data_IF_912429173697
#
_entry.id   IF_912429173697
#
_cell.length_a   1.000
_cell.length_b   1.000
_cell.length_c   1.000
_cell.angle_alpha   90.00
_cell.angle_beta   90.00
_cell.angle_gamma   90.00
#
_symmetry.space_group_name_H-M   'P 1'
#
loop_
_entity.id
_entity.type
_entity.pdbx_description
1 polymer ?
#
# COMPACT_ATOMS: atom_id res chain seq x y z
N UNK A 1 -1.91 -44.65 18.83
CA UNK A 1 -2.02 -43.20 18.05
C UNK A 1 -0.99 -44.11 16.61
N UNK A 2 -2.01 -44.33 15.59
CA UNK A 2 -1.43 -44.81 14.44
C UNK A 2 -0.87 -43.61 13.79
N UNK A 3 0.29 -43.45 13.81
CA UNK A 3 1.43 -42.88 12.54
C UNK A 3 0.62 -43.16 11.36
N UNK A 4 -0.28 -42.56 10.67
CA UNK A 4 -0.39 -42.62 9.35
C UNK A 4 0.65 -42.70 8.44
N UNK A 5 1.03 -43.78 7.96
CA UNK A 5 2.16 -43.75 6.84
C UNK A 5 2.20 -42.32 6.01
N UNK A 6 3.10 -41.90 5.68
CA UNK A 6 3.76 -41.06 4.59
C UNK A 6 2.79 -41.14 3.12
N UNK A 7 1.94 -40.83 3.14
CA UNK A 7 1.25 -40.80 1.95
C UNK A 7 2.41 -39.52 0.93
N UNK A 8 3.37 -40.20 -0.33
CA UNK A 8 3.99 -39.70 -1.10
C UNK A 8 3.10 -38.73 -1.94
N UNK A 9 2.97 -37.92 -1.67
CA UNK A 9 2.07 -36.97 -3.19
C UNK A 9 3.87 -36.45 -3.79
N UNK A 10 3.38 -36.85 -5.27
CA UNK A 10 4.40 -35.58 -5.78
C UNK A 10 4.28 -34.71 -6.47
N UNK A 11 4.35 -33.46 -6.54
CA UNK A 11 4.64 -32.19 -6.85
C UNK A 11 5.18 -31.71 -7.83
N UNK A 12 4.64 -31.02 -9.30
CA UNK A 12 5.26 -30.59 -10.13
C UNK A 12 5.15 -29.45 -10.27
N UNK A 13 5.69 -28.20 -10.39
CA UNK A 13 5.42 -26.86 -10.34
C UNK A 13 6.27 -25.77 -11.80
N UNK A 14 5.32 -25.51 -12.60
CA UNK A 14 5.86 -24.67 -14.05
C UNK A 14 5.64 -23.67 -14.47
N UNK A 15 6.56 -22.45 -14.54
CA UNK A 15 5.87 -20.93 -15.35
C UNK A 15 6.13 -21.12 -16.41
N UNK A 16 4.67 -21.17 -17.23
CA UNK A 16 4.46 -21.28 -18.60
C UNK A 16 4.61 -19.80 -19.20
N UNK A 17 4.40 -20.15 -20.13
CA UNK A 17 4.51 -18.69 -21.11
C UNK A 17 3.95 -19.20 -22.12
N UNK A 18 3.55 -18.21 -23.52
CA UNK A 18 3.06 -18.43 -24.79
C UNK A 18 3.76 -19.27 -25.36
N UNK A 19 3.75 -19.56 -26.59
CA UNK A 19 4.62 -19.99 -27.49
C UNK A 19 5.05 -18.83 -28.63
N UNK A 20 5.72 -18.13 -28.38
CA UNK A 20 6.20 -16.84 -29.19
C UNK A 20 7.47 -16.64 -30.10
N UNK A 21 8.14 -17.77 -30.01
CA UNK A 21 9.42 -17.93 -30.82
C UNK A 21 10.47 -17.10 -30.30
N UNK A 22 10.36 -17.71 -28.25
CA UNK A 22 11.13 -16.97 -27.98
C UNK A 22 10.96 -15.29 -27.78
N UNK A 23 10.38 -14.39 -28.15
CA UNK A 23 9.65 -13.30 -28.13
C UNK A 23 9.58 -12.73 -26.64
N UNK A 24 10.34 -12.83 -25.86
CA UNK A 24 9.77 -12.08 -24.54
C UNK A 24 8.58 -10.87 -25.03
N UNK A 25 9.25 -10.11 -25.80
CA UNK A 25 8.47 -8.84 -25.85
C UNK A 25 7.01 -8.86 -26.14
N UNK A 26 6.53 -9.88 -27.20
CA UNK A 26 4.85 -10.47 -27.32
C UNK A 26 4.62 -11.22 -26.27
N UNK A 27 5.23 -11.55 -25.17
CA UNK A 27 4.29 -12.64 -24.17
C UNK A 27 3.65 -11.27 -23.51
N UNK A 28 2.36 -11.89 -23.30
CA UNK A 28 1.22 -10.97 -22.87
C UNK A 28 0.71 -11.45 -21.48
N UNK A 29 1.10 -12.80 -21.47
CA UNK A 29 0.36 -14.22 -20.32
C UNK A 29 1.53 -14.76 -19.81
N UNK A 30 1.09 -15.11 -18.52
CA UNK A 30 1.77 -15.98 -17.96
C UNK A 30 0.83 -16.84 -16.83
N UNK A 31 1.18 -18.05 -16.77
CA UNK A 31 0.89 -18.98 -15.45
C UNK A 31 1.67 -19.61 -14.29
N UNK A 32 1.46 -19.83 -13.29
CA UNK A 32 2.37 -21.37 -12.84
C UNK A 32 1.21 -22.34 -12.54
N UNK A 33 1.85 -23.26 -13.61
CA UNK A 33 1.03 -24.71 -13.12
C UNK A 33 1.59 -25.40 -12.82
N UNK A 34 0.38 -26.12 -11.55
CA UNK A 34 0.91 -26.80 -10.36
C UNK A 34 -0.08 -28.32 -10.78
N UNK A 35 0.47 -29.16 -10.95
CA UNK A 35 0.42 -30.63 -10.97
C UNK A 35 0.95 -31.76 -9.31
N UNK A 36 -0.26 -31.79 -8.71
CA UNK A 36 -0.18 -32.75 -7.49
C UNK A 36 -0.63 -34.44 -8.01
N UNK A 37 0.32 -35.55 -7.85
CA UNK A 37 -0.06 -36.47 -7.83
C UNK A 37 -0.01 -37.35 -6.47
N UNK A 38 -1.06 -37.78 -6.11
CA UNK A 38 -1.40 -38.89 -5.72
C UNK A 38 -0.64 -40.56 -5.72
N UNK A 39 -0.91 -41.24 -5.02
CA UNK A 39 -0.34 -42.62 -5.09
C UNK A 39 -0.63 -43.50 -6.39
N UNK A 40 -2.21 -43.31 -6.51
CA UNK A 40 -2.56 -43.89 -7.77
C UNK A 40 -2.41 -43.55 -8.98
N UNK A 41 -1.94 -42.44 -9.14
CA UNK A 41 -1.61 -41.71 -10.59
C UNK A 41 -0.63 -43.02 -11.71
N UNK A 42 -1.20 -42.80 -12.68
CA UNK A 42 -1.87 -42.14 -13.79
C UNK A 42 -3.66 -42.65 -13.64
N UNK A 43 -3.71 -44.25 -12.87
CA UNK A 43 -5.27 -44.13 -13.08
C UNK A 43 -5.98 -43.37 -12.19
N UNK A 44 -5.63 -42.57 -11.65
CA UNK A 44 -6.62 -41.36 -10.74
C UNK A 44 -5.77 -39.64 -11.91
N UNK A 45 -6.53 -38.99 -11.89
CA UNK A 45 -6.29 -37.53 -12.46
C UNK A 45 -5.30 -37.25 -11.56
N UNK A 46 -4.53 -36.21 -12.02
CA UNK A 46 -3.75 -35.14 -11.08
C UNK A 46 -4.82 -34.06 -10.82
N UNK A 47 -4.12 -33.44 -9.53
CA UNK A 47 -4.59 -31.94 -8.79
C UNK A 47 -3.98 -31.13 -9.60
N UNK A 48 -4.96 -29.95 -10.52
CA UNK A 48 -4.67 -28.99 -11.10
C UNK A 48 -4.77 -27.99 -10.36
N UNK A 49 -4.34 -27.00 -10.10
CA UNK A 49 -3.96 -25.63 -9.86
C UNK A 49 -3.31 -24.52 -10.27
N UNK A 50 -3.68 -23.80 -10.66
CA UNK A 50 -2.96 -22.30 -11.28
C UNK A 50 -2.44 -21.23 -10.55
N UNK A 51 -1.61 -20.63 -10.37
CA UNK A 51 -1.35 -20.02 -9.30
C UNK A 51 -0.58 -18.49 -10.35
N UNK A 52 -0.40 -17.24 -9.55
CA UNK A 52 -0.26 -16.24 -10.10
C UNK A 52 -0.30 -16.33 -11.87
N UNK A 53 -1.80 -16.17 -12.28
CA UNK A 53 -1.93 -15.74 -13.40
C UNK A 53 -1.82 -14.13 -13.52
N UNK A 54 -1.76 -14.01 -14.90
CA UNK A 54 -1.02 -12.37 -15.38
C UNK A 54 -1.38 -12.66 -16.66
N UNK A 55 -2.17 -11.26 -17.35
CA UNK A 55 -2.98 -11.15 -18.30
C UNK A 55 -4.13 -11.73 -18.95
N UNK A 56 -4.57 -12.63 -18.23
CA UNK A 56 -5.81 -14.04 -17.93
C UNK A 56 -6.67 -13.22 -16.96
N UNK A 57 -8.07 -13.09 -17.98
CA UNK A 57 -9.21 -13.21 -16.97
C UNK A 57 -9.39 -14.08 -16.36
N UNK A 58 -10.25 -14.22 -15.81
CA UNK A 58 -11.37 -15.02 -14.33
C UNK A 58 -12.11 -15.84 -15.49
N UNK A 59 -13.13 -15.64 -16.48
CA UNK A 59 -13.25 -16.69 -17.31
C UNK A 59 -12.26 -17.10 -17.71
N UNK A 60 -11.43 -16.62 -18.39
CA UNK A 60 -10.30 -17.51 -19.08
C UNK A 60 -9.70 -18.39 -18.61
N UNK A 61 -8.94 -17.85 -17.36
CA UNK A 61 -8.97 -18.69 -16.04
C UNK A 61 -9.50 -20.00 -15.91
N UNK A 62 -10.95 -20.20 -15.76
CA UNK A 62 -11.98 -20.61 -15.76
C UNK A 62 -12.20 -21.84 -16.83
N UNK A 63 -12.12 -21.59 -17.63
CA UNK A 63 -11.72 -22.27 -19.24
C UNK A 63 -10.32 -23.02 -18.97
N UNK A 64 -9.53 -22.77 -18.81
CA UNK A 64 -8.38 -23.19 -18.91
C UNK A 64 -7.75 -24.43 -18.22
N UNK A 65 -8.89 -24.04 -16.82
CA UNK A 65 -8.55 -24.76 -15.87
C UNK A 65 -9.59 -25.95 -16.17
N UNK A 66 -10.72 -25.83 -16.60
CA UNK A 66 -11.85 -26.70 -16.64
C UNK A 66 -11.40 -27.53 -17.84
N UNK A 67 -10.22 -27.03 -19.16
CA UNK A 67 -9.90 -27.68 -20.37
C UNK A 67 -9.36 -28.47 -19.61
N UNK A 68 -8.17 -28.59 -19.31
CA UNK A 68 -7.15 -29.16 -18.34
C UNK A 68 -7.54 -30.20 -17.61
N UNK A 69 -8.62 -30.32 -16.55
CA UNK A 69 -9.34 -31.34 -16.39
C UNK A 69 -10.31 -31.84 -17.35
N UNK A 70 -10.86 -31.97 -18.09
CA UNK A 70 -11.10 -32.58 -18.85
C UNK A 70 -9.94 -33.38 -19.72
N UNK A 71 -9.01 -32.97 -20.06
CA UNK A 71 -8.28 -33.79 -21.00
C UNK A 71 -7.65 -34.81 -20.44
N UNK A 72 -6.95 -34.55 -18.88
CA UNK A 72 -6.81 -35.30 -17.75
C UNK A 72 -7.92 -36.61 -17.46
N UNK A 73 -8.58 -36.35 -17.44
CA UNK A 73 -10.34 -37.48 -17.62
C UNK A 73 -10.26 -37.75 -18.75
N UNK A 74 -9.89 -37.57 -19.90
CA UNK A 74 -10.24 -38.29 -21.05
C UNK A 74 -8.62 -39.09 -21.06
N UNK A 75 -7.52 -39.15 -20.72
CA UNK A 75 -6.76 -40.09 -20.37
C UNK A 75 -6.23 -40.64 -18.80
N UNK A 76 -6.82 -40.74 -18.54
CA UNK A 76 -6.73 -41.84 -17.17
C UNK A 76 -6.04 -43.37 -17.61
N UNK A 77 -5.13 -43.57 -16.92
CA UNK A 77 -4.67 -44.66 -16.83
C UNK A 77 -3.23 -44.25 -17.64
N UNK A 78 -2.98 -43.17 -18.12
CA UNK A 78 -1.86 -42.83 -18.85
C UNK A 78 -1.07 -42.10 -18.89
N UNK A 79 0.11 -41.63 -18.84
CA UNK A 79 0.80 -40.63 -17.89
C UNK A 79 0.76 -39.16 -19.15
N UNK A 80 0.15 -38.54 -18.29
CA UNK A 80 -0.49 -37.21 -18.77
C UNK A 80 0.21 -35.58 -18.88
N UNK A 81 1.14 -35.80 -18.30
CA UNK A 81 1.90 -34.23 -17.35
C UNK A 81 2.47 -33.51 -18.38
N UNK A 82 3.20 -34.10 -19.34
CA UNK A 82 3.49 -33.20 -20.58
C UNK A 82 2.37 -32.67 -21.38
N UNK A 83 1.44 -33.52 -21.42
CA UNK A 83 0.34 -33.23 -22.42
C UNK A 83 -0.69 -31.88 -22.02
N UNK A 84 -0.49 -32.06 -20.42
CA UNK A 84 -1.17 -31.03 -19.73
C UNK A 84 -0.67 -29.81 -19.93
N UNK A 85 0.52 -29.67 -19.53
CA UNK A 85 1.95 -28.69 -20.19
C UNK A 85 1.38 -28.05 -21.28
N UNK A 86 1.92 -28.81 -22.42
CA UNK A 86 1.53 -28.57 -23.70
C UNK A 86 0.17 -27.74 -24.28
N UNK A 87 -1.04 -28.70 -23.97
CA UNK A 87 -2.16 -28.13 -24.23
C UNK A 87 -2.41 -26.42 -22.92
N UNK A 88 -2.10 -26.20 -22.00
CA UNK A 88 -1.78 -25.04 -21.29
C UNK A 88 -1.10 -24.11 -22.20
N UNK A 89 0.41 -24.04 -22.67
CA UNK A 89 1.12 -23.21 -23.42
C UNK A 89 0.24 -22.70 -24.77
N UNK A 90 -0.64 -23.93 -25.39
CA UNK A 90 -1.18 -24.26 -27.06
C UNK A 90 -2.53 -22.82 -26.25
N UNK A 91 -3.63 -23.04 -24.98
CA UNK A 91 -4.27 -22.23 -24.39
C UNK A 91 -3.60 -20.59 -24.49
N UNK A 92 -2.44 -20.59 -23.54
CA UNK A 92 -1.97 -19.28 -23.51
C UNK A 92 -1.80 -18.66 -25.10
N UNK A 93 -1.13 -19.65 -25.63
CA UNK A 93 -0.59 -19.15 -26.96
C UNK A 93 -1.94 -18.26 -28.13
N UNK A 94 -2.95 -19.20 -27.54
CA UNK A 94 -3.78 -18.11 -28.36
C UNK A 94 -4.63 -17.71 -27.84
N UNK A 95 -4.19 -17.38 -26.78
CA UNK A 95 -5.09 -16.25 -25.49
C UNK A 95 -3.53 -15.25 -25.16
N UNK A 96 -3.06 -14.84 -26.19
CA UNK A 96 -1.60 -13.92 -26.21
C UNK A 96 -2.36 -12.24 -26.30
N UNK A 97 -3.75 -12.52 -25.74
CA UNK A 97 -4.10 -11.02 -25.55
C UNK A 97 -4.13 -10.55 -24.72
N UNK A 98 -3.61 -9.06 -23.93
CA UNK A 98 -3.78 -8.86 -22.37
C UNK A 98 -4.94 -7.94 -22.09
N UNK A 99 -5.82 -8.96 -21.63
CA UNK A 99 -7.13 -9.14 -20.84
C UNK A 99 -6.73 -8.10 -19.54
N UNK A 100 -7.43 -6.90 -19.36
CA UNK A 100 -7.67 -6.56 -17.77
C UNK A 100 -7.56 -4.54 -18.22
N UNK A 101 -8.18 -4.03 -17.29
CA UNK A 101 -8.20 -2.47 -16.92
C UNK A 101 -6.73 -1.96 -16.19
N UNK A 102 -6.52 -0.89 -16.62
CA UNK A 102 -5.12 0.02 -16.25
C UNK A 102 -5.84 0.31 -14.43
N UNK A 103 -4.67 -0.47 -13.22
CA UNK A 103 -5.56 -0.28 -12.16
C UNK A 103 -5.18 1.21 -11.61
N UNK A 104 -4.24 1.92 -12.03
CA UNK A 104 -4.02 3.36 -11.59
C UNK A 104 -5.46 4.01 -12.37
N UNK A 105 -6.38 4.06 -13.44
CA UNK A 105 -7.32 4.84 -13.86
C UNK A 105 -8.46 4.45 -13.53
N UNK A 106 -8.39 2.79 -13.82
CA UNK A 106 -9.58 2.21 -13.60
C UNK A 106 -10.15 2.12 -15.00
N UNK A 107 -10.10 2.30 -16.10
CA UNK A 107 -10.51 1.83 -17.73
C UNK A 107 -9.63 1.08 -18.29
N UNK A 108 -10.29 0.67 -19.51
CA UNK A 108 -9.83 -0.69 -20.31
C UNK A 108 -8.86 0.19 -20.89
N UNK A 109 -7.69 -0.92 -22.06
CA UNK A 109 -7.16 -0.18 -22.65
C UNK A 109 -7.64 -0.40 -24.07
N UNK A 110 -7.79 1.22 -24.64
CA UNK A 110 -8.46 1.24 -26.14
C UNK A 110 -7.06 0.52 -27.33
N UNK A 111 -8.05 0.78 -28.66
CA UNK A 111 -6.98 0.29 -29.87
C UNK A 111 -6.26 1.68 -29.69
N UNK A 112 -5.33 1.65 -30.37
CA UNK A 112 -4.75 3.03 -31.00
C UNK A 112 -3.82 4.10 -28.96
N UNK A 113 -4.56 3.12 -28.19
CA UNK A 113 -3.84 4.10 -26.86
C UNK A 113 -2.40 2.71 -26.60
N UNK A 114 -1.69 3.82 -25.99
CA UNK A 114 -0.27 3.36 -25.38
C UNK A 114 -0.56 2.61 -24.33
N UNK A 115 0.14 1.66 -24.08
CA UNK A 115 0.59 1.06 -22.67
C UNK A 115 1.90 0.10 -22.47
N UNK A 116 2.04 0.16 -21.53
CA UNK A 116 3.26 -0.82 -21.24
C UNK A 116 2.97 -2.02 -20.35
N UNK A 117 3.96 -2.58 -20.80
CA UNK A 117 4.14 -4.45 -20.15
C UNK A 117 4.85 -3.94 -18.64
N UNK A 118 4.84 -4.71 -17.62
CA UNK A 118 6.05 -4.50 -16.25
C UNK A 118 6.91 -5.63 -16.66
N UNK A 119 7.65 -5.74 -16.26
CA UNK A 119 8.42 -7.32 -16.08
C UNK A 119 8.19 -8.56 -15.12
N UNK A 120 6.93 -7.68 -14.18
CA UNK A 120 6.00 -8.32 -13.46
C UNK A 120 4.73 -8.90 -13.95
N UNK A 121 4.36 -8.55 -15.19
CA UNK A 121 3.57 -9.06 -16.04
C UNK A 121 2.14 -7.82 -15.82
N UNK A 122 2.62 -7.13 -15.46
CA UNK A 122 1.18 -5.90 -15.10
C UNK A 122 1.15 -4.90 -16.15
N UNK A 123 0.19 -4.38 -16.41
CA UNK A 123 -0.39 -3.38 -17.48
C UNK A 123 -0.96 -2.25 -17.17
N UNK A 124 -0.29 -1.27 -17.80
CA UNK A 124 -0.67 0.26 -17.13
C UNK A 124 -0.98 1.21 -18.54
N UNK A 125 -1.77 2.12 -18.49
CA UNK A 125 -1.27 3.30 -19.75
C UNK A 125 -0.36 3.45 -19.22
N UNK A 126 0.50 4.31 -20.19
CA UNK A 126 2.09 4.65 -20.75
C UNK A 126 2.25 5.91 -19.76
N UNK A 127 1.07 6.88 -20.03
CA UNK A 127 0.83 8.07 -19.31
C UNK A 127 0.81 7.93 -17.68
N UNK A 128 -0.16 6.67 -17.40
CA UNK A 128 -0.61 6.67 -15.70
C UNK A 128 0.83 5.98 -15.37
N UNK A 129 1.33 5.16 -15.70
CA UNK A 129 2.16 4.82 -14.90
C UNK A 129 3.36 6.04 -15.27
N UNK A 130 3.83 6.64 -15.50
CA UNK A 130 4.55 8.30 -15.83
C UNK A 130 4.15 8.69 -14.31
N UNK A 131 3.32 9.08 -14.77
CA UNK A 131 2.97 9.68 -13.48
C UNK A 131 2.76 8.91 -12.07
N UNK A 132 2.49 7.52 -11.85
CA UNK A 132 2.59 6.78 -10.59
C UNK A 132 4.80 6.85 -10.19
N UNK A 133 5.23 6.98 -11.05
CA UNK A 133 6.48 7.14 -11.08
C UNK A 133 7.03 8.63 -10.75
N UNK A 134 6.70 9.30 -11.35
CA UNK A 134 7.23 10.89 -11.16
C UNK A 134 6.47 10.89 -9.35
N UNK A 135 5.64 10.66 -9.20
CA UNK A 135 4.96 11.01 -7.68
C UNK A 135 5.84 10.14 -7.16
N UNK A 136 6.18 9.06 -6.97
CA UNK A 136 6.62 8.22 -5.87
C UNK A 136 8.29 8.21 -6.07
N UNK A 137 9.19 8.64 -6.85
CA UNK A 137 10.62 9.55 -6.91
C UNK A 137 10.49 10.51 -5.94
N UNK A 138 8.98 11.52 -5.79
CA UNK A 138 9.22 12.46 -5.23
C UNK A 138 9.13 12.06 -3.57
N UNK A 139 8.31 10.90 -3.33
CA UNK A 139 8.20 10.65 -2.36
C UNK A 139 9.64 9.84 -1.82
N UNK A 140 9.92 8.86 -2.67
CA UNK A 140 10.77 8.30 -1.69
C UNK A 140 12.50 9.58 -1.52
N UNK A 141 12.58 10.46 -2.75
CA UNK A 141 13.55 12.02 -2.49
C UNK A 141 13.00 12.20 -0.56
N UNK A 142 12.14 12.06 -0.44
CA UNK A 142 11.75 12.73 0.73
C UNK A 142 11.73 12.03 1.66
N UNK A 143 11.46 10.72 1.64
CA UNK A 143 11.55 9.60 2.65
C UNK A 143 13.59 9.68 2.76
N UNK A 144 14.05 9.46 1.72
CA UNK A 144 15.75 9.52 1.90
C UNK A 144 15.86 10.74 3.18
N UNK A 145 15.73 12.28 2.67
CA UNK A 145 15.88 13.12 3.62
C UNK A 145 15.88 12.45 5.01
N UNK A 146 14.27 12.22 5.35
CA UNK A 146 14.26 12.54 6.51
C UNK A 146 15.02 10.99 7.45
N UNK A 147 15.66 9.98 6.52
CA UNK A 147 16.41 9.30 6.87
C UNK A 147 17.35 9.77 7.50
N UNK A 148 18.41 10.49 6.50
CA UNK A 148 19.23 11.27 7.08
C UNK A 148 19.43 11.78 8.11
N UNK A 149 18.45 12.54 8.37
CA UNK A 149 17.99 13.22 8.94
C UNK A 149 18.13 12.54 10.69
N UNK A 150 17.72 11.73 10.38
CA UNK A 150 17.41 10.48 11.61
C UNK A 150 18.92 9.94 12.40
N UNK A 151 19.27 10.48 13.30
CA UNK A 151 20.39 10.64 14.29
C UNK A 151 20.86 9.51 14.60
N UNK A 152 19.23 8.54 15.12
CA UNK A 152 19.29 7.60 15.72
C UNK A 152 19.61 5.83 15.03
N UNK A 153 19.76 6.14 13.83
CA UNK A 153 19.67 4.79 13.03
C UNK A 153 21.21 4.62 12.83
N UNK A 154 21.53 3.02 12.95
CA UNK A 154 22.89 2.57 12.45
C UNK A 154 23.18 2.33 11.04
N UNK A 155 24.46 2.97 10.23
CA UNK A 155 24.34 3.32 9.28
C UNK A 155 24.97 1.95 8.61
N UNK A 156 24.57 1.09 9.32
CA UNK A 156 24.92 -0.77 8.44
C UNK A 156 23.26 -1.08 7.65
N UNK A 157 22.22 0.05 7.74
CA UNK A 157 20.97 -0.48 7.09
C UNK A 157 20.69 0.37 6.66
N UNK A 158 21.54 0.30 5.35
CA UNK A 158 21.08 1.07 3.87
C UNK A 158 20.05 0.05 3.03
N UNK A 159 18.89 0.47 3.22
CA UNK A 159 18.26 -0.01 1.98
C UNK A 159 17.97 1.16 0.71
N UNK A 160 17.94 0.46 -0.66
CA UNK A 160 17.57 1.36 -1.49
C UNK A 160 16.31 1.06 -1.80
N UNK A 161 15.70 2.61 -1.78
CA UNK A 161 14.63 3.23 -1.83
C UNK A 161 14.35 3.00 -3.66
N UNK A 162 13.42 2.06 -4.40
CA UNK A 162 13.46 2.10 -5.47
C UNK A 162 11.83 1.92 -5.74
N UNK A 163 11.43 2.54 -6.46
CA UNK A 163 9.91 2.47 -6.93
C UNK A 163 9.71 1.27 -7.13
N UNK A 164 8.62 0.74 -6.77
CA UNK A 164 8.30 -0.78 -6.64
C UNK A 164 6.17 -0.79 -7.64
N UNK A 165 6.19 -1.51 -8.24
CA UNK A 165 4.81 -1.94 -8.71
C UNK A 165 3.77 -1.32 -7.94
N UNK A 166 2.81 -0.69 -8.57
CA UNK A 166 1.45 -0.34 -7.81
C UNK A 166 0.82 -1.55 -7.46
N UNK A 167 0.76 -3.11 -8.10
CA UNK A 167 -0.08 -4.01 -7.63
C UNK A 167 0.99 -5.27 -7.05
N UNK A 168 1.83 -5.35 -7.33
CA UNK A 168 2.76 -6.61 -6.49
C UNK A 168 4.25 -6.24 -5.76
N UNK A 169 4.61 -4.64 -5.80
CA UNK A 169 5.19 -4.16 -5.12
C UNK A 169 6.97 -4.96 -5.84
N UNK A 170 6.63 -5.08 -6.63
CA UNK A 170 8.11 -5.29 -7.73
C UNK A 170 8.77 -4.43 -7.72
N UNK A 171 9.92 -4.51 -7.82
CA UNK A 171 10.81 -2.90 -8.67
C UNK A 171 10.75 -2.86 -9.58
N UNK A 172 10.03 -1.65 -10.39
CA UNK A 172 10.17 -1.00 -11.34
C UNK A 172 11.31 -0.78 -12.24
N UNK A 173 11.66 -0.81 -13.62
CA UNK A 173 12.43 -0.69 -14.63
C UNK A 173 11.59 0.40 -15.54
N UNK A 174 12.02 1.50 -15.49
CA UNK A 174 11.17 2.54 -16.21
C UNK A 174 12.04 3.33 -17.12
N UNK A 175 11.41 4.54 -17.57
CA UNK A 175 12.01 5.51 -18.13
C UNK A 175 10.65 6.40 -18.28
N UNK A 176 11.19 7.54 -17.14
CA UNK A 176 10.14 8.44 -16.83
C UNK A 176 9.88 9.25 -17.84
N UNK A 177 10.79 9.82 -18.92
CA UNK A 177 10.44 11.02 -20.30
C UNK A 177 10.04 10.04 -21.13
N UNK A 178 10.24 8.74 -21.21
CA UNK A 178 9.61 7.94 -21.88
C UNK A 178 8.11 7.75 -22.07
N UNK A 179 7.58 7.57 -20.64
CA UNK A 179 6.27 6.97 -20.31
C UNK A 179 5.46 8.05 -20.23
N UNK A 180 6.08 9.36 -20.05
CA UNK A 180 5.19 10.73 -19.71
C UNK A 180 4.90 11.28 -21.31
N UNK A 181 5.83 11.36 -22.25
CA UNK A 181 5.75 11.48 -23.51
C UNK A 181 3.89 11.01 -23.84
N UNK A 182 3.90 10.22 -24.05
CA UNK A 182 2.40 9.28 -23.85
C UNK A 182 1.41 10.04 -23.92
N UNK A 183 0.57 10.02 -24.57
CA UNK A 183 -0.59 10.83 -24.48
C UNK A 183 -1.80 9.95 -23.18
N UNK A 184 -2.31 11.06 -22.27
CA UNK A 184 -3.10 10.66 -21.64
C UNK A 184 -4.19 10.18 -22.27
N UNK A 185 -4.95 8.63 -21.68
CA UNK A 185 -5.76 8.11 -22.24
C UNK A 185 -7.48 9.13 -21.96
N UNK A 186 -8.24 9.24 -22.90
CA UNK A 186 -9.32 9.82 -23.11
C UNK A 186 -10.41 8.98 -22.22
N UNK A 187 -10.94 9.62 -20.85
CA UNK A 187 -11.83 9.37 -20.29
C UNK A 187 -13.18 9.36 -20.60
N UNK A 188 -14.38 8.67 -20.38
CA UNK A 188 -15.76 8.66 -20.39
C UNK A 188 -16.10 10.00 -19.81
N UNK A 189 -17.10 10.77 -20.25
CA UNK A 189 -17.85 11.99 -18.53
C UNK A 189 -18.77 10.86 -18.33
N UNK A 190 -18.84 11.25 -16.82
CA UNK A 190 -19.15 10.41 -15.60
C UNK A 190 -20.92 10.82 -15.98
N UNK A 191 -22.03 9.97 -16.35
CA UNK A 191 -22.99 10.09 -16.25
C UNK A 191 -23.53 10.39 -15.12
N UNK A 192 -24.06 11.70 -14.49
CA UNK A 192 -24.42 12.21 -13.43
C UNK A 192 -26.04 11.09 -13.01
N UNK A 193 -26.65 10.50 -14.14
CA UNK A 193 -28.03 9.70 -13.48
C UNK A 193 -27.85 8.96 -13.35
N UNK A 194 -26.75 7.94 -13.38
CA UNK A 194 -26.48 6.49 -12.74
C UNK A 194 -27.11 6.38 -11.44
N UNK A 195 -26.92 7.69 -10.82
CA UNK A 195 -27.59 7.44 -9.44
C UNK A 195 -28.87 6.60 -8.93
N UNK A 196 -28.83 5.53 -9.20
CA UNK A 196 -30.19 4.34 -8.94
C UNK A 196 -30.75 5.01 -7.74
N UNK A 197 -31.92 4.53 -7.71
CA UNK A 197 -32.82 4.49 -5.80
C UNK A 197 -32.49 3.73 -5.64
N UNK A 198 -31.74 3.04 -5.29
CA UNK A 198 -31.45 2.27 -4.50
C UNK A 198 -29.89 2.65 -3.51
N UNK A 199 -29.46 3.36 -4.37
CA UNK A 199 -28.30 4.17 -3.58
C UNK A 199 -28.53 5.05 -2.80
N UNK A 200 -30.04 5.97 -3.14
CA UNK A 200 -30.68 6.71 -2.18
C UNK A 200 -31.12 6.26 -1.16
N UNK A 201 -31.84 5.28 -1.14
CA UNK A 201 -32.08 5.07 -0.11
C UNK A 201 -31.67 4.51 0.81
N UNK A 202 -30.57 3.62 0.76
CA UNK A 202 -29.38 3.13 1.45
C UNK A 202 -28.64 4.76 2.19
N UNK A 203 -28.49 5.88 1.17
CA UNK A 203 -28.19 7.30 1.62
C UNK A 203 -28.88 7.54 3.11
N UNK A 204 -29.89 7.73 2.69
CA UNK A 204 -31.17 7.92 3.52
C UNK A 204 -30.99 6.90 4.99
N UNK A 205 -30.63 6.28 4.81
CA UNK A 205 -30.32 5.25 5.83
C UNK A 205 -29.15 5.23 6.90
N UNK A 206 -28.47 5.63 6.22
CA UNK A 206 -26.86 5.68 6.86
C UNK A 206 -26.95 6.79 7.16
N UNK A 207 -28.08 8.71 6.80
CA UNK A 207 -27.85 9.67 7.54
C UNK A 207 -28.50 9.19 8.98
N UNK A 208 -29.54 8.36 8.91
CA UNK A 208 -30.23 8.29 10.18
C UNK A 208 -29.08 7.57 11.34
N UNK A 209 -28.37 7.21 10.97
CA UNK A 209 -27.50 5.91 11.68
C UNK A 209 -26.15 7.24 11.96
N UNK A 210 -26.22 8.29 11.40
CA UNK A 210 -25.21 8.86 11.35
C UNK A 210 -25.52 9.91 12.32
N UNK A 211 -27.32 10.26 12.15
CA UNK A 211 -27.70 11.41 13.10
C UNK A 211 -27.42 10.60 14.89
N UNK A 212 -28.19 8.86 14.64
CA UNK A 212 -28.03 8.86 16.02
C UNK A 212 -26.46 8.22 16.80
N UNK A 213 -25.66 8.33 15.84
CA UNK A 213 -24.38 8.34 16.41
C UNK A 213 -24.13 9.98 17.13
N UNK A 214 -24.10 10.88 16.35
CA UNK A 214 -24.00 12.51 16.64
C UNK A 214 -24.79 12.33 18.02
N UNK A 215 -26.18 12.17 18.22
CA UNK A 215 -26.55 12.45 19.27
C UNK A 215 -26.34 11.67 20.62
N UNK A 216 -25.29 10.17 20.57
CA UNK A 216 -24.91 9.96 21.65
C UNK A 216 -23.61 10.16 21.64
N UNK A 217 -22.80 11.26 20.63
CA UNK A 217 -21.72 11.79 21.46
C UNK A 217 -20.32 10.85 20.43
N UNK A 218 -20.98 9.67 19.48
CA UNK A 218 -19.89 8.97 19.01
C UNK A 218 -19.57 9.08 17.57
N UNK A 219 -19.08 10.90 17.50
CA UNK A 219 -18.69 11.48 16.50
C UNK A 219 -17.60 12.27 17.10
N UNK A 220 -16.38 11.33 16.14
CA UNK A 220 -15.34 12.44 16.70
C UNK A 220 -15.20 14.18 16.05
N UNK A 221 -15.06 15.04 16.93
CA UNK A 221 -14.95 16.34 16.59
C UNK A 221 -13.49 16.43 16.70
N UNK A 222 -12.81 16.74 14.96
CA UNK A 222 -11.14 16.80 15.60
C UNK A 222 -10.81 18.17 15.73
N UNK A 223 -11.65 19.18 16.16
CA UNK A 223 -11.38 20.16 16.53
C UNK A 223 -11.57 20.47 17.97
N UNK A 224 -12.83 19.92 18.52
CA UNK A 224 -12.40 19.59 19.90
C UNK A 224 -11.38 18.53 20.65
N UNK A 225 -11.26 17.16 19.64
CA UNK A 225 -10.31 16.55 20.43
C UNK A 225 -8.58 17.01 20.07
N UNK A 226 -8.23 17.83 18.97
CA UNK A 226 -6.98 18.37 19.09
C UNK A 226 -7.23 19.45 20.50
N UNK A 227 -8.09 19.79 21.05
CA UNK A 227 -7.68 20.94 21.47
C UNK A 227 -8.54 20.67 22.99
N UNK A 228 -8.55 18.88 23.11
CA UNK A 228 -8.73 18.21 24.49
C UNK A 228 -7.73 18.53 25.58
N UNK A 229 -6.79 18.26 24.93
CA UNK A 229 -5.02 18.39 25.84
C UNK A 229 -4.37 19.73 25.72
N UNK A 230 -5.46 21.22 25.39
CA UNK A 230 -5.05 22.30 25.26
C UNK A 230 -5.66 23.12 26.50
N UNK A 231 -4.04 23.40 27.34
CA UNK A 231 -4.30 24.04 28.69
C UNK A 231 -4.48 25.56 28.03
N UNK A 232 -5.48 26.26 28.25
CA UNK A 232 -5.72 27.79 28.03
C UNK A 232 -5.07 28.14 29.50
N UNK A 233 -3.81 29.22 29.29
CA UNK A 233 -2.99 29.62 30.36
C UNK A 233 -3.80 30.92 31.38
N UNK A 234 -4.78 31.48 30.15
CA UNK A 234 -5.62 32.52 31.47
C UNK A 234 -6.85 31.80 32.10
N UNK A 235 -7.22 30.17 32.57
CA UNK A 235 -7.93 29.65 33.15
C UNK A 235 -7.47 29.67 34.77
N UNK A 236 -5.74 29.93 34.98
CA UNK A 236 -4.72 29.61 35.86
C UNK A 236 -5.27 30.96 37.30
N UNK A 237 -5.69 32.03 36.12
CA UNK A 237 -5.60 33.49 36.98
C UNK A 237 -6.96 33.80 38.37
N UNK A 238 -7.92 32.75 38.37
CA UNK A 238 -8.51 32.69 39.21
C UNK A 238 -8.67 32.32 40.34
N UNK A 239 -7.76 31.38 40.60
CA UNK A 239 -7.16 30.57 42.15
C UNK A 239 -6.31 31.18 42.42
N UNK A 240 -5.45 32.00 41.91
CA UNK A 240 -3.79 32.76 42.71
C UNK A 240 -4.45 34.04 43.66
N UNK A 241 -6.26 34.24 43.48
CA UNK A 241 -6.58 35.74 44.50
C UNK A 241 -7.03 35.10 45.49
N UNK A 242 -7.41 33.58 46.25
CA UNK A 242 -7.83 33.09 47.08
C UNK A 242 -6.75 32.45 48.02
N UNK A 243 -6.07 32.48 48.10
CA UNK A 243 -4.54 31.57 48.47
C UNK A 243 -3.39 32.80 49.15
N UNK A 244 -3.75 33.29 49.41
CA UNK A 244 -2.59 34.65 49.86
C UNK A 244 -2.86 35.49 51.42
N UNK A 245 -4.27 34.92 51.78
CA UNK A 245 -4.94 35.79 53.07
C UNK A 245 -5.50 34.78 54.11
N UNK A 246 -5.26 33.82 53.77
CA UNK A 246 -5.54 33.32 55.00
C UNK A 246 -5.29 31.72 55.48
N UNK A 247 -3.66 31.38 56.53
CA UNK A 247 -3.61 30.81 56.98
C UNK A 247 -2.61 29.19 56.72
N UNK A 248 -2.01 28.39 57.31
CA UNK A 248 -0.64 28.07 56.92
C UNK A 248 -1.22 26.32 56.82
N UNK A 249 -0.11 25.74 56.08
CA UNK A 249 0.26 24.24 55.73
C UNK A 249 -0.13 23.49 56.69
N UNK A 250 -1.28 22.86 56.36
CA UNK A 250 -1.59 21.49 56.97
C UNK A 250 -2.30 20.64 55.70
N UNK A 251 -2.01 19.26 55.60
CA UNK A 251 -2.95 18.48 54.49
C UNK A 251 -2.85 19.06 53.28
N UNK A 252 -2.27 18.35 52.28
CA UNK A 252 -2.60 17.83 50.88
C UNK A 252 -2.23 16.52 51.01
N UNK A 253 -3.29 15.48 50.00
CA UNK A 253 -3.68 14.33 49.94
C UNK A 253 -2.08 14.05 49.01
N UNK A 254 -1.82 12.62 49.02
CA UNK A 254 -0.69 12.22 48.40
C UNK A 254 -0.10 12.37 47.50
N UNK A 255 -1.43 12.51 46.77
CA UNK A 255 -1.74 12.57 44.83
C UNK A 255 -1.28 14.17 44.36
N UNK A 256 -1.58 14.71 45.29
CA UNK A 256 -1.12 16.60 44.78
C UNK A 256 0.00 16.98 45.05
N UNK A 257 0.68 15.94 45.75
CA UNK A 257 2.47 16.28 45.71
C UNK A 257 3.34 15.96 44.59
N UNK A 258 2.74 14.76 43.68
CA UNK A 258 3.10 14.33 42.90
C UNK A 258 2.72 14.93 41.36
N UNK A 259 1.86 15.40 41.74
CA UNK A 259 1.18 16.78 40.54
C UNK A 259 2.04 18.13 40.76
N UNK A 260 2.25 18.23 41.28
CA UNK A 260 3.23 19.66 41.91
C UNK A 260 4.80 19.12 42.10
N UNK A 261 5.28 18.43 41.96
CA UNK A 261 6.58 17.61 41.44
C UNK A 261 6.58 17.28 40.63
N UNK A 262 6.21 17.05 39.58
CA UNK A 262 6.21 16.88 38.24
C UNK A 262 5.95 18.09 37.18
N UNK A 263 4.82 19.00 37.72
CA UNK A 263 5.19 20.31 37.27
C UNK A 263 6.05 21.27 37.52
N UNK A 264 7.12 20.94 38.77
CA UNK A 264 8.23 21.79 38.94
C UNK A 264 9.68 20.80 38.46
N UNK A 265 9.63 19.74 38.29
CA UNK A 265 10.49 19.15 37.15
C UNK A 265 10.60 19.61 35.73
N UNK A 266 9.40 19.73 35.40
CA UNK A 266 8.95 19.98 33.98
C UNK A 266 9.37 21.65 33.76
N UNK A 267 9.17 22.40 34.43
CA UNK A 267 9.71 23.69 34.71
C UNK A 267 11.01 23.76 34.82
N UNK A 268 11.87 22.76 35.46
CA UNK A 268 13.17 22.95 35.80
C UNK A 268 14.23 22.38 34.69
N UNK A 269 13.08 21.56 33.85
CA UNK A 269 13.85 21.26 32.50
C UNK A 269 13.84 22.24 31.80
N UNK A 270 12.57 22.98 31.56
CA UNK A 270 12.28 23.95 30.59
C UNK A 270 13.05 25.07 30.47
N UNK A 271 13.63 25.10 32.63
CA UNK A 271 14.65 26.71 32.51
C UNK A 271 15.88 26.14 31.69
N UNK A 272 16.37 25.30 32.05
CA UNK A 272 18.03 24.63 31.39
C UNK A 272 17.90 24.79 29.85
N UNK A 273 16.31 24.50 29.71
CA UNK A 273 16.56 24.55 28.00
C UNK A 273 16.18 26.00 27.14
N UNK A 274 15.92 27.27 27.90
CA UNK A 274 16.00 28.28 27.67
C UNK A 274 17.45 28.84 27.76
N UNK A 275 17.99 28.68 28.97
CA UNK A 275 19.02 29.12 28.72
C UNK A 275 20.49 28.69 27.96
N UNK A 276 20.60 27.62 27.22
CA UNK A 276 21.23 27.02 25.93
C UNK A 276 20.86 27.63 24.86
N UNK A 277 19.63 28.01 24.81
CA UNK A 277 18.76 28.79 23.46
C UNK A 277 19.57 30.16 23.36
N UNK A 278 19.27 30.55 24.71
CA UNK A 278 19.76 32.10 24.34
C UNK A 278 21.76 32.38 23.85
N UNK A 279 22.21 31.57 24.20
CA UNK A 279 23.57 31.89 23.97
C UNK A 279 24.50 32.01 22.81
N UNK A 280 23.51 31.16 21.54
CA UNK A 280 24.08 30.79 20.04
C UNK A 280 23.73 31.86 18.98
N UNK A 281 22.48 32.87 19.76
CA UNK A 281 22.08 33.74 18.48
C UNK A 281 22.41 35.52 18.69
N UNK A 282 23.38 35.70 19.97
CA UNK A 282 24.11 36.79 19.93
C UNK A 282 24.95 37.21 19.62
N UNK A 283 25.84 35.81 18.63
CA UNK A 283 27.08 36.45 17.79
C UNK A 283 27.67 36.62 16.24
N UNK A 284 26.04 36.99 15.59
CA UNK A 284 25.90 37.41 14.96
C UNK A 284 24.89 39.19 14.28
N UNK A 285 25.48 39.96 15.52
CA UNK A 285 24.70 41.31 14.84
C UNK A 285 25.68 42.31 15.78
N UNK A 286 25.99 43.23 15.37
CA UNK A 286 26.71 44.54 16.07
C UNK A 286 28.26 44.44 16.76
N UNK A 287 29.09 44.68 15.43
CA UNK A 287 30.69 45.62 15.62
C UNK A 287 30.30 46.69 14.94
N UNK A 288 29.86 47.53 15.48
CA UNK A 288 30.31 48.85 15.03
C UNK A 288 31.23 49.29 15.88
N UNK A 289 32.48 49.37 14.74
CA UNK A 289 33.25 50.44 14.82
C UNK A 289 33.70 51.99 13.72
N UNK A 290 33.05 52.75 14.17
CA UNK A 290 33.56 54.53 13.47
C UNK A 290 34.99 54.38 14.02
N UNK A 291 36.08 54.64 13.53
CA UNK A 291 36.44 55.90 13.26
C UNK A 291 38.15 56.02 12.57
N UNK A 292 37.84 56.71 11.45
CA UNK A 292 39.12 57.49 11.25
C UNK A 292 40.36 57.17 10.66
N UNK A 293 40.32 57.36 9.08
CA UNK A 293 41.35 57.46 7.75
C UNK A 293 41.36 57.40 6.42
#
# INVERSE_FOLDING_TARGET
MLLCCCCRCWEVSLVLYPSTAEDSVSQFVRLTLTLTLDQQYPSSSPSISIHNPRGLSDDKLSSVKKCLQLEAQSCLGSPVLYQLIEKAKEILTESNIPHGNCVICLYDFKEGETFIKTSCYHYFHSHCLGRYVSHSETELRQREKELEEDKTRDRADYQELTVVCPVCRETLIYDVHQLLSAPAPQLPELDQAAIGSDFQQKWCELQKLLEKQRCKGGIIDPEVESNRFLIHINEVRILWCIHVCCKPYKYLKTQEKEILSNVIKHHAINQSAFQVAAVNHKMWTNCDFCYFG
#
